data_IF_550543807559
#
_entry.id   IF_550543807559
#
_cell.length_a   1.000
_cell.length_b   1.000
_cell.length_c   1.000
_cell.angle_alpha   90.00
_cell.angle_beta   90.00
_cell.angle_gamma   90.00
#
_symmetry.space_group_name_H-M   'P 1'
#
loop_
_entity.id
_entity.type
_entity.pdbx_description
1 polymer ?
#
# COMPACT_ATOMS: atom_id res chain seq x y z
N UNK A 1 -3.91 -20.29 -5.69
CA UNK A 1 -3.73 -19.06 -5.99
C UNK A 1 -3.83 -18.65 -7.46
N UNK A 2 -4.74 -17.81 -6.88
CA UNK A 2 -5.53 -16.70 -8.04
C UNK A 2 -4.52 -15.74 -7.88
N UNK A 3 -3.72 -15.54 -9.56
CA UNK A 3 -2.72 -14.50 -10.21
C UNK A 3 -3.75 -13.33 -9.66
N UNK A 4 -3.97 -12.56 -8.71
CA UNK A 4 -4.37 -11.19 -8.66
C UNK A 4 -3.60 -10.22 -10.00
N UNK A 5 -4.43 -9.72 -10.73
CA UNK A 5 -3.92 -8.73 -11.86
C UNK A 5 -2.51 -7.91 -11.07
N UNK A 6 -1.44 -7.96 -11.10
CA UNK A 6 -0.77 -7.06 -10.81
C UNK A 6 -0.62 -5.51 -11.62
N UNK A 7 -1.68 -5.80 -12.60
CA UNK A 7 -2.08 -4.30 -12.90
C UNK A 7 -3.08 -3.48 -12.11
N UNK A 8 -3.66 -4.21 -11.80
CA UNK A 8 -4.64 -3.32 -11.01
C UNK A 8 -4.19 -2.58 -9.41
N UNK A 9 -3.23 -4.17 -8.70
CA UNK A 9 -2.87 -3.31 -7.46
C UNK A 9 -1.98 -2.03 -8.15
N UNK A 10 -1.37 -2.17 -8.90
CA UNK A 10 -0.47 -0.80 -9.40
C UNK A 10 -1.44 0.45 -9.33
N UNK A 11 -2.57 0.61 -9.92
CA UNK A 11 -2.91 1.44 -9.93
C UNK A 11 -3.64 2.18 -9.38
N UNK A 12 -4.61 1.14 -7.99
CA UNK A 12 -4.51 1.04 -6.63
C UNK A 12 -3.25 1.31 -6.13
N UNK A 13 -2.13 1.41 -5.68
CA UNK A 13 -1.22 1.76 -5.44
C UNK A 13 -1.14 3.69 -5.53
N UNK A 14 -1.14 3.41 -6.82
CA UNK A 14 -0.57 5.44 -6.90
C UNK A 14 -2.22 5.78 -6.59
N UNK A 15 -3.27 5.50 -6.98
CA UNK A 15 -4.78 6.11 -6.35
C UNK A 15 -4.70 6.60 -4.55
N UNK A 16 -4.22 4.99 -4.41
CA UNK A 16 -3.61 5.48 -2.52
C UNK A 16 -2.90 6.71 -2.12
N UNK A 17 -1.67 6.34 -2.88
CA UNK A 17 -0.60 7.53 -2.63
C UNK A 17 -1.00 8.79 -3.22
N UNK A 18 -1.86 9.38 -3.97
CA UNK A 18 -2.01 10.64 -4.69
C UNK A 18 -3.37 11.71 -4.01
N UNK A 19 -4.23 10.43 -3.10
CA UNK A 19 -5.32 10.64 -2.32
C UNK A 19 -4.98 10.98 -1.15
N UNK A 20 -3.49 10.60 -0.52
CA UNK A 20 -3.11 10.43 0.61
C UNK A 20 -2.81 11.94 0.90
N UNK A 21 -3.32 12.62 1.89
CA UNK A 21 -3.14 13.86 2.44
C UNK A 21 -1.64 14.42 2.47
N UNK A 22 -0.62 13.55 3.32
CA UNK A 22 0.53 13.25 3.32
C UNK A 22 1.51 12.87 2.57
N UNK A 23 1.03 12.11 1.05
CA UNK A 23 1.81 11.90 0.05
C UNK A 23 1.53 12.08 -1.27
N UNK A 24 0.46 13.06 -1.29
CA UNK A 24 -0.05 13.64 -2.25
C UNK A 24 0.78 14.56 -3.29
N UNK A 25 1.82 15.04 -2.36
CA UNK A 25 2.38 16.02 -2.95
C UNK A 25 4.52 15.36 -3.34
N UNK A 26 3.96 14.05 -3.37
CA UNK A 26 5.00 13.47 -4.39
C UNK A 26 5.36 13.63 -6.11
N UNK A 27 6.86 13.73 -5.92
CA UNK A 27 6.94 13.51 -7.44
C UNK A 27 6.47 12.23 -8.11
N UNK A 28 6.30 12.21 -9.24
CA UNK A 28 5.98 10.94 -10.09
C UNK A 28 6.96 10.23 -10.12
N UNK A 29 8.24 10.37 -10.36
CA UNK A 29 9.36 9.69 -9.78
C UNK A 29 9.59 8.84 -8.50
N UNK A 30 8.97 9.62 -7.53
CA UNK A 30 9.17 8.99 -6.21
C UNK A 30 8.02 7.93 -6.01
N UNK A 31 6.31 8.62 -6.54
CA UNK A 31 5.74 7.38 -6.70
C UNK A 31 5.97 6.66 -7.25
N UNK A 32 6.60 6.49 -8.29
CA UNK A 32 6.81 5.23 -9.00
C UNK A 32 8.15 4.32 -8.29
N UNK A 33 8.90 4.86 -8.17
CA UNK A 33 9.83 3.94 -6.83
C UNK A 33 9.11 3.55 -5.43
N UNK A 34 8.00 3.92 -4.80
CA UNK A 34 7.61 3.47 -3.96
C UNK A 34 6.77 2.49 -4.65
N UNK A 35 5.96 2.67 -5.40
CA UNK A 35 5.12 1.30 -6.26
C UNK A 35 6.35 -0.12 -6.85
N UNK A 36 7.62 0.66 -6.87
CA UNK A 36 8.78 -0.32 -7.52
C UNK A 36 8.82 -1.45 -5.92
N UNK A 37 9.23 -0.76 -5.00
CA UNK A 37 9.41 -1.15 -3.62
C UNK A 37 8.60 -1.86 -3.14
N UNK A 38 7.05 -1.80 -3.38
CA UNK A 38 5.57 -2.53 -2.29
C UNK A 38 5.79 -4.06 -2.77
N UNK A 39 6.12 -4.38 -2.19
CA UNK A 39 5.49 -6.47 -2.11
C UNK A 39 3.85 -6.09 -1.37
N UNK A 40 3.66 -7.63 -1.72
CA UNK A 40 2.08 -8.18 -0.95
C UNK A 40 2.63 -8.99 0.22
N UNK A 41 1.58 -8.69 1.34
CA UNK A 41 1.62 -8.96 2.59
C UNK A 41 0.43 -9.40 3.06
N UNK A 42 0.43 -10.92 3.41
CA UNK A 42 -0.80 -11.39 4.01
C UNK A 42 -0.88 -11.28 5.35
N UNK A 43 -2.08 -10.70 5.25
CA UNK A 43 -2.73 -10.15 6.99
C UNK A 43 -3.14 -11.61 7.62
N UNK A 44 -3.37 -11.97 8.71
CA UNK A 44 -4.35 -13.22 9.51
C UNK A 44 -5.13 -11.98 10.44
N UNK A 45 -6.43 -12.80 10.04
CA UNK A 45 -7.69 -11.90 10.89
C UNK A 45 -7.06 -11.28 12.61
N UNK A 46 -7.23 -10.48 13.15
CA UNK A 46 -6.77 -10.40 14.59
C UNK A 46 -5.61 -9.66 14.53
N UNK A 47 -4.70 -9.91 13.36
CA UNK A 47 -3.17 -9.37 13.60
C UNK A 47 -2.96 -8.23 14.16
N UNK A 48 -2.12 -7.80 14.70
CA UNK A 48 -1.53 -6.47 15.28
C UNK A 48 -0.30 -6.21 14.12
N UNK A 49 -0.79 -5.01 13.06
CA UNK A 49 -0.23 -4.61 11.90
C UNK A 49 0.68 -3.79 12.55
N UNK A 50 0.04 -2.36 12.91
CA UNK A 50 0.96 -1.42 13.70
C UNK A 50 0.98 -1.38 14.83
N UNK A 51 1.52 -1.31 16.40
CA UNK A 51 1.41 -1.10 17.21
C UNK A 51 1.93 0.31 17.97
N UNK A 52 0.88 1.24 18.62
CA UNK A 52 1.41 2.56 19.04
C UNK A 52 2.20 2.19 19.98
N UNK A 53 3.67 3.14 19.79
CA UNK A 53 4.64 3.58 20.72
C UNK A 53 5.67 2.46 19.46
N UNK A 54 5.61 1.70 19.15
CA UNK A 54 6.83 1.19 18.07
C UNK A 54 7.27 2.08 16.75
N UNK A 55 8.47 1.80 16.29
CA UNK A 55 8.62 2.53 15.32
C UNK A 55 8.51 2.00 14.18
N UNK A 56 7.50 2.98 13.59
CA UNK A 56 7.53 2.94 11.90
C UNK A 56 8.63 3.01 10.86
N UNK A 57 8.63 1.80 10.16
CA UNK A 57 9.13 1.66 8.58
C UNK A 57 8.82 1.58 7.45
N UNK A 58 7.73 0.87 8.10
CA UNK A 58 6.71 0.55 6.34
C UNK A 58 5.65 1.45 6.18
N UNK A 59 4.94 0.90 5.31
CA UNK A 59 3.84 1.87 4.50
C UNK A 59 3.18 0.91 3.96
N UNK A 60 1.36 0.66 4.41
CA UNK A 60 0.99 -0.33 4.17
C UNK A 60 -0.77 0.31 2.94
N UNK A 61 -1.17 -0.37 2.41
CA UNK A 61 -1.70 0.22 1.34
C UNK A 61 -3.09 -1.62 1.40
N UNK A 62 -4.22 -1.48 1.76
CA UNK A 62 -5.48 -2.25 1.56
C UNK A 62 -6.15 -1.99 0.67
N UNK A 63 -6.09 -3.55 -0.25
CA UNK A 63 -7.16 -3.67 -1.15
C UNK A 63 -8.58 -3.65 -0.28
N UNK A 64 -9.54 -2.52 -0.37
CA UNK A 64 -10.98 -3.05 -0.05
C UNK A 64 -11.56 -4.34 -0.31
N UNK A 65 -11.96 -5.17 0.68
CA UNK A 65 -12.68 -6.14 0.89
C UNK A 65 -13.94 -5.27 -0.14
N UNK A 66 -14.65 -6.80 -1.03
CA UNK A 66 -15.68 -6.56 -1.91
C UNK A 66 -16.93 -6.50 -0.88
N UNK A 67 -18.10 -5.83 -1.06
CA UNK A 67 -19.11 -5.88 -0.56
C UNK A 67 -19.70 -7.92 -0.73
#
# INVERSE_FOLDING_TARGET
MGSFPLFISKELIKQALLENDFLKNLELGQVKEIMESMYCEECEAGAVIIREGDTGSMLYIMEGLPD
#
